data_IF_720797106473
#
_entry.id   IF_720797106473
#
_cell.length_a   1.000
_cell.length_b   1.000
_cell.length_c   1.000
_cell.angle_alpha   90.00
_cell.angle_beta   90.00
_cell.angle_gamma   90.00
#
_symmetry.space_group_name_H-M   'P 1'
#
loop_
_entity.id
_entity.type
_entity.pdbx_description
1 polymer ?
#
# COMPACT_ATOMS: atom_id res chain seq x y z
N UNK A 1 -2.55 0.61 -8.70
CA UNK A 1 -1.13 1.36 -8.72
C UNK A 1 -1.47 2.60 -7.75
N UNK A 2 -0.17 2.54 -7.28
CA UNK A 2 -0.09 3.95 -6.41
C UNK A 2 0.12 5.24 -6.97
N UNK A 3 -0.46 6.37 -6.35
CA UNK A 3 -0.44 7.54 -6.82
C UNK A 3 1.00 8.08 -7.44
N UNK A 4 2.20 7.49 -7.00
CA UNK A 4 3.26 7.38 -7.39
C UNK A 4 4.07 6.58 -8.69
N UNK A 5 2.96 5.74 -9.25
CA UNK A 5 3.52 4.87 -10.06
C UNK A 5 3.86 3.35 -9.64
N UNK A 6 4.38 3.39 -8.32
CA UNK A 6 4.18 1.55 -7.76
C UNK A 6 3.53 1.07 -7.86
N UNK A 7 3.93 -0.17 -8.61
CA UNK A 7 3.05 -1.52 -8.72
C UNK A 7 3.75 -2.45 -7.01
N UNK A 8 2.31 -2.47 -6.03
CA UNK A 8 2.41 -3.20 -5.44
C UNK A 8 1.03 -3.96 -4.68
N UNK A 9 1.44 -5.05 -4.94
CA UNK A 9 0.99 -6.47 -4.54
C UNK A 9 -0.31 -5.93 -3.24
N UNK A 10 -0.94 -5.71 -3.00
CA UNK A 10 -2.28 -5.09 -1.54
C UNK A 10 -3.28 -6.22 -1.37
N UNK A 11 -3.64 -6.38 -0.54
CA UNK A 11 -4.74 -7.73 -0.15
C UNK A 11 -5.70 -6.80 -0.65
N UNK A 12 -6.61 -8.20 -0.73
CA UNK A 12 -8.28 -7.37 -1.33
C UNK A 12 -9.43 -6.75 -0.72
N UNK A 13 -9.00 -6.47 0.54
CA UNK A 13 -9.98 -5.83 1.34
C UNK A 13 -9.47 -4.59 2.07
N UNK A 14 -8.69 -3.90 1.13
CA UNK A 14 -8.28 -2.74 1.46
C UNK A 14 -8.76 -1.79 0.06
N UNK A 15 -9.51 -0.87 0.52
CA UNK A 15 -10.24 0.40 -0.08
C UNK A 15 -9.70 1.44 -0.17
N UNK A 16 -9.92 2.11 -2.06
CA UNK A 16 -9.16 3.60 -2.07
C UNK A 16 -9.74 4.18 -0.92
N UNK A 17 -8.61 4.81 -0.09
CA UNK A 17 -8.80 6.21 0.70
C UNK A 17 -7.68 5.39 1.82
N UNK A 18 -7.71 4.16 2.35
CA UNK A 18 -7.20 3.64 3.39
C UNK A 18 -5.32 3.97 3.26
N UNK A 19 -4.70 4.31 4.02
CA UNK A 19 -3.24 4.52 4.49
C UNK A 19 -2.75 3.46 4.89
N UNK A 20 -1.73 2.87 4.13
CA UNK A 20 -0.96 1.47 3.95
C UNK A 20 0.33 2.06 4.15
N UNK A 21 0.94 0.81 5.02
CA UNK A 21 2.22 1.81 5.02
C UNK A 21 3.32 0.82 4.07
N UNK A 22 4.02 1.04 3.23
CA UNK A 22 4.77 0.54 2.02
C UNK A 22 6.38 0.64 2.14
N UNK A 23 7.18 -0.43 2.40
CA UNK A 23 8.55 -0.44 2.08
C UNK A 23 9.02 0.37 0.45
N UNK A 24 9.55 1.19 0.63
CA UNK A 24 9.71 1.84 -0.74
C UNK A 24 11.14 1.11 -1.00
N UNK A 25 12.31 0.32 -0.15
CA UNK A 25 12.90 -0.33 -1.10
C UNK A 25 12.87 -1.35 -1.76
N UNK A 26 11.60 -1.91 -1.19
CA UNK A 26 11.42 -2.99 -2.08
C UNK A 26 10.03 -3.38 -2.17
N UNK A 27 9.39 -2.30 -2.18
CA UNK A 27 7.93 -2.08 -3.04
C UNK A 27 6.74 -2.70 -2.52
N UNK A 28 6.70 -3.50 -1.03
CA UNK A 28 6.08 -4.46 -0.84
C UNK A 28 5.10 -3.76 0.32
N UNK A 29 4.21 -4.70 0.73
CA UNK A 29 3.22 -3.80 1.45
C UNK A 29 3.49 -4.23 3.07
N UNK A 30 3.70 -3.34 3.83
CA UNK A 30 4.06 -3.95 5.22
C UNK A 30 2.61 -3.95 5.94
N UNK A 31 1.62 -3.24 6.26
CA UNK A 31 0.98 -3.05 7.23
C UNK A 31 -0.46 -2.12 6.67
N UNK A 32 -1.44 -1.99 7.19
CA UNK A 32 -2.29 -1.00 7.23
C UNK A 32 -2.65 -0.25 8.49
N UNK A 33 -2.57 1.33 8.28
CA UNK A 33 -2.42 2.29 9.06
C UNK A 33 -3.82 2.34 9.76
N UNK A 34 -4.01 1.90 10.81
CA UNK A 34 -5.62 2.92 10.97
C UNK A 34 -5.36 3.77 11.89
N UNK A 35 -5.94 5.11 11.68
CA UNK A 35 -5.99 6.09 11.98
C UNK A 35 -6.59 5.76 13.33
#
# INVERSE_FOLDING_TARGET
>A
TLETGLVTNVPLFLEPGDKIKVSTSDGKYLERVKS
#
